data_IF_322996869991
#
_entry.id   IF_322996869991
#
_cell.length_a   1.000
_cell.length_b   1.000
_cell.length_c   1.000
_cell.angle_alpha   90.00
_cell.angle_beta   90.00
_cell.angle_gamma   90.00
#
_symmetry.space_group_name_H-M   'P 1'
#
loop_
_entity.id
_entity.type
_entity.pdbx_description
1 polymer ?
#
# COMPACT_ATOMS: atom_id res chain seq x y z
N UNK A 1 5.65 -18.92 5.46
CA UNK A 1 7.04 -17.83 4.71
C UNK A 1 7.42 -17.18 5.76
N UNK A 2 6.75 -16.04 5.93
CA UNK A 2 6.62 -14.57 6.41
C UNK A 2 7.41 -14.43 7.70
N UNK A 3 7.07 -16.15 8.61
CA UNK A 3 7.59 -15.88 10.16
C UNK A 3 8.51 -17.34 10.23
N UNK A 4 9.37 -17.41 8.95
CA UNK A 4 10.38 -18.72 8.83
C UNK A 4 10.12 -19.73 9.32
N UNK A 5 8.98 -20.01 9.48
CA UNK A 5 8.15 -21.62 9.37
C UNK A 5 8.13 -22.59 7.95
N UNK A 6 8.24 -21.81 6.97
CA UNK A 6 8.36 -22.72 5.82
C UNK A 6 9.12 -21.97 4.82
N UNK A 7 9.89 -22.60 4.13
CA UNK A 7 10.78 -22.08 3.22
C UNK A 7 9.91 -22.36 1.57
N UNK A 8 10.29 -21.79 0.50
CA UNK A 8 10.04 -21.97 -0.46
C UNK A 8 11.37 -21.93 -1.10
N UNK A 9 11.16 -22.79 -3.26
CA UNK A 9 12.55 -22.78 -3.74
C UNK A 9 12.60 -21.63 -4.52
N UNK A 10 11.39 -20.32 -4.18
CA UNK A 10 11.81 -18.63 -4.48
C UNK A 10 11.59 -18.19 -3.47
N UNK A 11 12.47 -16.96 -3.49
CA UNK A 11 12.74 -15.83 -3.05
C UNK A 11 11.61 -14.71 -2.94
N UNK A 12 11.02 -14.59 -4.03
CA UNK A 12 10.22 -13.25 -4.75
C UNK A 12 9.13 -14.36 -5.21
N UNK A 13 7.58 -13.70 -4.85
CA UNK A 13 6.32 -14.16 -5.64
C UNK A 13 5.84 -12.83 -6.18
N UNK A 14 4.77 -13.35 -6.81
CA UNK A 14 3.50 -12.44 -7.20
C UNK A 14 2.49 -13.00 -7.14
N UNK A 15 1.37 -12.29 -6.95
CA UNK A 15 -0.51 -13.48 -6.70
C UNK A 15 -1.19 -12.32 -7.83
N UNK A 16 -2.48 -12.42 -8.09
CA UNK A 16 -3.46 -11.96 -7.80
C UNK A 16 -4.64 -12.58 -7.01
N UNK A 17 -4.41 -12.39 -5.47
CA UNK A 17 -5.63 -13.14 -4.70
C UNK A 17 -7.04 -12.03 -4.01
N UNK A 18 -7.65 -13.92 -4.81
CA UNK A 18 -9.02 -13.16 -4.47
C UNK A 18 -9.44 -13.30 -3.12
N UNK A 19 -9.83 -11.87 -2.47
CA UNK A 19 -9.76 -11.47 -0.38
C UNK A 19 -11.71 -11.13 -0.71
N UNK A 20 -11.89 -11.55 0.96
CA UNK A 20 -13.36 -11.32 1.33
C UNK A 20 -13.08 -10.70 2.74
N UNK A 21 -13.88 -9.59 3.10
CA UNK A 21 -13.85 -8.65 3.90
C UNK A 21 -15.06 -7.83 4.62
N UNK A 22 -15.87 -9.35 4.81
CA UNK A 22 -17.52 -9.32 5.44
C UNK A 22 -17.13 -9.76 6.91
N UNK A 23 -16.53 -9.91 7.65
CA UNK A 23 -16.10 -10.21 9.11
C UNK A 23 -14.85 -10.00 9.85
N UNK A 24 -14.72 -9.93 11.11
CA UNK A 24 -13.45 -10.12 11.87
C UNK A 24 -12.88 -8.63 11.28
N UNK A 25 -11.10 -8.55 11.68
CA UNK A 25 -10.50 -7.30 11.89
C UNK A 25 -10.46 -6.41 10.47
N UNK A 26 -10.90 -7.16 9.34
CA UNK A 26 -11.19 -6.30 8.65
C UNK A 26 -12.35 -6.67 7.95
N UNK A 27 -13.63 -5.63 8.15
CA UNK A 27 -14.95 -5.92 7.91
C UNK A 27 -15.62 -4.48 6.77
N UNK A 28 -15.60 -4.60 5.66
CA UNK A 28 -16.26 -3.33 4.71
C UNK A 28 -17.83 -3.67 4.60
N UNK A 29 -18.49 -4.77 5.41
CA UNK A 29 -20.07 -5.00 4.64
C UNK A 29 -20.73 -3.72 4.84
N UNK A 30 -20.84 -2.74 5.94
CA UNK A 30 -21.51 -2.01 6.41
C UNK A 30 -21.12 -0.46 5.22
N UNK A 31 -20.08 -0.43 4.56
CA UNK A 31 -19.35 0.42 4.00
C UNK A 31 -19.81 0.11 2.33
N UNK A 32 -20.37 -0.99 1.91
CA UNK A 32 -20.61 -1.49 0.62
C UNK A 32 -21.88 -0.92 0.05
N UNK A 33 -21.81 -0.16 -1.02
CA UNK A 33 -23.08 0.97 -1.53
C UNK A 33 -23.60 1.93 -0.66
N UNK A 34 -22.41 2.56 0.24
CA UNK A 34 -22.56 3.45 0.73
C UNK A 34 -21.21 4.60 0.02
N UNK A 35 -20.07 3.74 -0.31
CA UNK A 35 -18.56 4.40 -0.86
C UNK A 35 -18.56 4.13 -2.25
N UNK A 36 -17.39 4.74 -2.75
CA UNK A 36 -17.08 4.61 -3.98
C UNK A 36 -16.05 3.28 -4.06
N UNK A 37 -15.24 3.45 -3.01
CA UNK A 37 -14.09 2.15 -2.82
C UNK A 37 -14.16 0.55 -1.83
N UNK A 38 -15.38 0.65 -1.27
CA UNK A 38 -15.80 -0.64 -0.34
C UNK A 38 -16.19 -1.54 -0.85
N UNK A 39 -15.65 -3.13 -1.54
CA UNK A 39 -16.24 -4.15 -1.86
C UNK A 39 -16.00 -4.99 -0.80
N UNK A 40 -17.44 -5.91 -0.97
CA UNK A 40 -16.99 -7.72 -0.18
C UNK A 40 -16.24 -8.38 -0.67
N UNK A 41 -16.15 -8.48 -2.15
CA UNK A 41 -15.17 -9.42 -2.46
C UNK A 41 -14.51 -8.25 -3.75
N UNK A 42 -13.16 -8.49 -3.41
CA UNK A 42 -12.14 -8.07 -4.52
C UNK A 42 -10.71 -8.98 -4.98
N UNK A 43 -9.94 -8.30 -5.31
CA UNK A 43 -8.56 -8.82 -6.01
C UNK A 43 -7.99 -7.95 -5.38
N UNK A 44 -6.89 -8.57 -4.52
CA UNK A 44 -5.56 -8.11 -4.36
C UNK A 44 -4.32 -7.93 -5.03
N UNK A 45 -4.07 -7.35 -5.97
CA UNK A 45 -2.69 -8.11 -6.59
C UNK A 45 -1.04 -7.61 -5.70
N UNK A 46 -0.59 -8.20 -5.66
CA UNK A 46 0.45 -8.30 -4.72
C UNK A 46 2.22 -8.88 -5.56
N UNK A 47 3.26 -8.13 -4.72
CA UNK A 47 4.35 -8.67 -4.97
C UNK A 47 5.37 -8.92 -3.61
N UNK A 48 6.14 -9.77 -3.33
CA UNK A 48 6.08 -10.22 -2.24
C UNK A 48 7.59 -10.72 -2.45
N UNK A 49 8.27 -10.29 -1.24
CA UNK A 49 10.26 -10.39 -1.06
C UNK A 49 10.08 -10.99 0.24
N UNK A 50 10.68 -12.39 0.51
CA UNK A 50 11.13 -13.81 1.36
C UNK A 50 12.31 -13.40 1.53
N UNK A 51 13.05 -12.25 2.36
CA UNK A 51 14.16 -11.96 2.49
C UNK A 51 15.31 -12.00 1.18
N UNK A 52 15.00 -11.23 0.47
CA UNK A 52 15.22 -10.86 -0.58
C UNK A 52 15.78 -9.45 -0.79
N UNK A 53 14.86 -8.78 -1.47
CA UNK A 53 15.06 -7.37 -1.42
C UNK A 53 13.87 -6.25 -0.53
N UNK A 54 14.39 -5.08 -0.09
CA UNK A 54 13.16 -4.79 0.91
C UNK A 54 12.87 -2.58 0.65
N UNK A 55 12.42 -2.53 1.17
CA UNK A 55 12.09 -1.03 1.02
C UNK A 55 12.35 -0.20 -0.27
N UNK A 56 13.93 -0.02 -0.51
CA UNK A 56 14.24 0.76 -1.83
C UNK A 56 13.46 -0.36 -3.00
N UNK A 57 13.98 -1.75 -3.55
CA UNK A 57 12.91 -1.51 -4.71
C UNK A 57 11.71 -2.01 -4.19
N UNK A 58 10.95 -2.17 -3.40
CA UNK A 58 9.29 -2.19 -3.48
C UNK A 58 9.23 -1.00 -3.80
N UNK A 59 9.55 0.04 -3.38
CA UNK A 59 9.01 1.55 -3.80
C UNK A 59 9.61 1.46 -5.07
N UNK A 60 10.55 0.81 -5.87
CA UNK A 60 10.99 1.06 -6.96
C UNK A 60 10.09 0.33 -8.11
N UNK A 61 9.57 -0.56 -7.36
CA UNK A 61 8.37 -1.78 -8.48
C UNK A 61 7.26 -1.24 -8.27
N UNK A 62 6.72 -0.66 -7.43
CA UNK A 62 5.51 -0.11 -7.47
C UNK A 62 5.79 1.20 -8.32
N UNK A 63 6.46 1.98 -7.88
CA UNK A 63 6.23 3.79 -8.39
C UNK A 63 6.53 3.31 -10.23
N UNK A 64 7.66 2.51 -10.87
CA UNK A 64 7.67 1.73 -11.70
C UNK A 64 6.27 1.43 -12.68
N UNK A 65 6.12 0.07 -12.23
CA UNK A 65 4.43 -0.10 -12.45
C UNK A 65 3.43 1.23 -12.83
N UNK A 66 2.84 1.85 -11.52
CA UNK A 66 2.38 3.02 -11.76
C UNK A 66 2.31 3.75 -12.80
N UNK A 67 3.56 4.32 -12.97
CA UNK A 67 3.90 5.18 -13.45
C UNK A 67 4.35 5.06 -15.10
N UNK A 68 5.18 3.86 -15.37
CA UNK A 68 5.85 3.24 -16.78
C UNK A 68 4.63 2.09 -17.55
N UNK A 69 4.15 1.33 -16.84
CA UNK A 69 3.01 0.02 -17.12
C UNK A 69 1.91 0.73 -17.09
N UNK A 70 0.83 1.28 -16.26
CA UNK A 70 -0.02 2.10 -16.38
C UNK A 70 -0.36 3.43 -16.49
N UNK A 71 0.99 4.29 -16.91
CA UNK A 71 1.39 5.42 -16.91
C UNK A 71 0.47 6.68 -16.16
N UNK A 72 0.46 6.35 -15.46
CA UNK A 72 -0.32 7.13 -14.36
C UNK A 72 0.17 8.40 -14.12
N UNK A 73 -0.50 9.57 -14.65
CA UNK A 73 0.30 10.71 -14.10
C UNK A 73 0.80 11.13 -12.78
N UNK A 74 1.76 11.51 -12.95
CA UNK A 74 2.68 11.40 -11.26
C UNK A 74 2.26 12.88 -10.22
N UNK A 75 2.05 14.00 -11.30
CA UNK A 75 1.31 14.73 -10.42
C UNK A 75 -0.46 14.71 -9.72
N UNK A 76 -0.50 13.39 -10.05
CA UNK A 76 -2.18 12.80 -9.17
C UNK A 76 -1.54 12.27 -7.91
N UNK A 77 0.09 11.49 -8.31
CA UNK A 77 0.27 10.36 -7.13
C UNK A 77 0.70 11.52 -5.75
N UNK A 78 0.46 10.61 -4.60
CA UNK A 78 0.41 11.09 -3.12
C UNK A 78 1.31 10.23 -2.84
N UNK A 79 1.84 10.13 -1.35
CA UNK A 79 2.13 8.71 -0.83
C UNK A 79 2.30 9.12 0.82
N UNK A 80 1.69 8.25 1.78
CA UNK A 80 1.96 8.56 2.92
C UNK A 80 3.62 7.46 3.43
N UNK A 81 3.76 7.84 4.46
CA UNK A 81 4.70 7.07 5.42
C UNK A 81 4.55 6.91 6.93
N UNK A 82 4.86 5.93 7.52
CA UNK A 82 4.95 6.40 9.08
C UNK A 82 5.91 7.59 9.66
N UNK A 83 5.48 7.87 10.40
CA UNK A 83 5.94 9.29 11.13
C UNK A 83 7.84 9.23 11.11
N UNK A 84 7.66 8.09 11.58
CA UNK A 84 9.36 6.87 12.28
C UNK A 84 10.13 6.71 10.91
N UNK A 85 9.47 6.82 9.85
CA UNK A 85 10.01 5.76 8.85
C UNK A 85 10.89 7.08 8.14
N UNK A 86 11.92 7.25 8.18
CA UNK A 86 12.51 8.29 7.89
C UNK A 86 13.13 7.85 6.22
N UNK A 87 13.65 6.61 6.33
CA UNK A 87 14.23 5.54 5.34
C UNK A 87 12.77 5.63 4.31
N UNK A 88 12.10 5.19 4.36
CA UNK A 88 10.75 5.24 3.30
C UNK A 88 10.76 6.21 2.70
N UNK A 89 10.55 7.71 3.56
CA UNK A 89 10.42 8.93 3.13
C UNK A 89 11.97 9.32 1.89
N UNK A 90 13.00 8.99 2.62
CA UNK A 90 14.46 9.43 1.71
C UNK A 90 14.02 8.20 0.03
N UNK A 91 13.78 7.84 0.47
CA UNK A 91 13.65 6.50 -0.68
C UNK A 91 12.50 7.05 -2.01
N UNK A 92 11.24 7.25 -1.20
CA UNK A 92 10.63 8.08 -2.15
C UNK A 92 11.00 9.23 -2.93
N UNK A 93 11.94 10.77 -2.51
CA UNK A 93 12.44 11.51 -3.02
C UNK A 93 13.44 11.30 -3.83
N UNK A 94 14.05 9.66 -3.99
CA UNK A 94 14.75 9.43 -4.82
C UNK A 94 14.56 8.76 -5.89
N UNK A 95 13.65 7.81 -5.64
CA UNK A 95 13.12 7.01 -6.67
C UNK A 95 11.78 7.73 -7.54
N UNK A 96 10.72 8.53 -6.61
CA UNK A 96 9.92 8.99 -7.36
C UNK A 96 10.13 10.42 -7.77
N UNK A 97 11.28 11.30 -7.25
CA UNK A 97 11.33 12.43 -7.10
C UNK A 97 10.37 13.11 -6.92
N UNK A 98 9.89 12.60 -5.60
CA UNK A 98 7.99 13.38 -5.53
C UNK A 98 8.91 14.75 -4.65
N UNK A 99 8.06 15.69 -4.50
CA UNK A 99 8.47 16.78 -3.88
C UNK A 99 7.72 16.47 -1.79
N UNK A 100 8.48 17.13 -1.16
CA UNK A 100 8.19 16.88 -0.08
C UNK A 100 6.84 17.12 0.71
N UNK A 101 6.18 18.34 -0.22
CA UNK A 101 4.37 18.60 -0.12
C UNK A 101 3.95 17.40 -0.51
N UNK A 102 3.94 16.52 -1.26
CA UNK A 102 3.79 14.87 -1.83
C UNK A 102 3.84 13.73 -0.66
N UNK A 103 4.51 14.08 0.44
CA UNK A 103 5.08 12.88 1.08
C UNK A 103 4.37 12.96 2.49
N UNK A 104 3.59 12.20 2.64
CA UNK A 104 3.12 12.85 3.56
C UNK A 104 3.34 11.85 5.72
N UNK A 105 3.67 12.08 5.95
CA UNK A 105 3.77 11.47 7.75
C UNK A 105 2.35 11.43 8.22
N UNK A 106 2.57 10.05 8.60
CA UNK A 106 1.18 9.74 9.48
C UNK A 106 1.48 8.75 10.22
N UNK A 107 0.80 8.35 11.59
CA UNK A 107 0.92 8.05 12.72
C UNK A 107 0.22 6.97 12.74
N UNK A 108 0.98 5.26 13.75
CA UNK A 108 0.97 4.12 13.42
C UNK A 108 -0.42 3.65 13.37
N UNK A 109 -1.64 4.56 13.40
CA UNK A 109 -3.13 4.03 13.13
C UNK A 109 -2.84 3.51 11.85
N UNK A 110 -2.33 4.62 10.46
CA UNK A 110 -2.13 4.59 8.97
C UNK A 110 -1.42 3.85 8.46
N UNK A 111 -0.20 4.13 9.11
CA UNK A 111 0.96 3.54 8.34
C UNK A 111 1.55 2.63 9.59
N UNK A 112 1.27 1.40 9.76
CA UNK A 112 1.63 0.66 10.35
C UNK A 112 0.62 -1.03 10.55
N UNK A 113 1.28 -1.35 9.37
CA UNK A 113 0.31 -2.70 8.86
C UNK A 113 0.78 -3.52 9.88
N UNK A 114 -0.37 -4.98 10.08
CA UNK A 114 -0.42 -6.02 11.18
C UNK A 114 -1.30 -6.56 10.49
N UNK A 115 -0.81 -7.95 10.34
CA UNK A 115 -2.08 -9.16 9.74
C UNK A 115 -3.32 -9.21 10.74
N UNK A 116 -3.00 -9.02 12.06
CA UNK A 116 -4.35 -9.38 13.07
C UNK A 116 -3.32 -8.87 14.37
N UNK A 117 -4.00 -9.59 15.71
CA UNK A 117 -3.24 -9.38 16.82
C UNK A 117 -2.03 -9.90 17.30
N UNK A 118 -1.87 -10.91 16.74
CA UNK A 118 -0.53 -11.60 16.24
C UNK A 118 -0.15 -12.15 14.79
N UNK A 119 1.10 -12.03 14.57
CA UNK A 119 1.64 -12.41 13.11
C UNK A 119 2.49 -11.31 12.78
N UNK A 120 3.23 -11.31 11.42
CA UNK A 120 3.83 -10.51 10.98
C UNK A 120 3.26 -9.02 10.34
N UNK A 121 4.06 -7.97 10.78
CA UNK A 121 3.87 -6.39 11.12
C UNK A 121 4.59 -5.79 10.64
N UNK A 122 4.56 -4.56 10.52
CA UNK A 122 5.36 -3.28 9.99
C UNK A 122 5.12 -2.08 9.97
N UNK A 123 6.37 -1.18 9.47
CA UNK A 123 5.82 0.04 8.87
C UNK A 123 5.25 0.10 7.38
N UNK A 124 4.35 0.47 6.68
CA UNK A 124 3.70 0.85 5.58
C UNK A 124 3.67 1.77 5.06
N UNK A 125 3.90 2.07 3.68
CA UNK A 125 3.51 3.38 3.33
C UNK A 125 2.61 2.93 1.75
N UNK A 126 1.79 4.24 1.32
CA UNK A 126 0.62 4.02 0.66
C UNK A 126 0.90 4.72 -0.20
N UNK A 127 0.30 4.84 -1.58
CA UNK A 127 0.50 5.46 -2.68
C UNK A 127 -1.41 6.22 -2.95
N UNK A 128 -1.76 7.58 -3.15
CA UNK A 128 -2.75 7.71 -3.33
C UNK A 128 -3.04 8.22 -4.49
N UNK A 129 -3.94 8.41 -5.15
CA UNK A 129 -4.29 8.53 -6.68
C UNK A 129 -5.28 9.72 -6.64
N UNK A 130 -4.87 11.14 -6.68
CA UNK A 130 -5.98 12.34 -7.20
C UNK A 130 -6.67 12.36 -8.27
N UNK A 131 -8.28 11.88 -7.98
CA UNK A 131 -9.10 11.90 -8.44
C UNK A 131 -9.37 13.15 -8.88
N UNK A 132 -9.43 14.79 -8.38
CA UNK A 132 -9.75 15.84 -9.07
C UNK A 132 -10.65 16.14 -7.81
N UNK A 133 -10.80 17.92 -8.30
CA UNK A 133 -12.00 18.42 -7.02
C UNK A 133 -13.35 18.01 -6.83
N UNK A 134 -13.70 17.58 -8.13
CA UNK A 134 -15.39 16.85 -7.72
C UNK A 134 -15.18 15.40 -6.41
N UNK A 135 -14.68 14.61 -6.38
CA UNK A 135 -13.90 13.88 -5.46
C UNK A 135 -13.42 14.29 -4.01
N UNK A 136 -14.30 15.46 -3.40
CA UNK A 136 -13.33 16.38 -2.45
C UNK A 136 -14.05 15.79 -0.62
N UNK A 137 -15.51 14.62 -1.13
CA UNK A 137 -16.22 14.88 -0.13
C UNK A 137 -15.87 14.01 0.81
N UNK A 138 -15.92 13.90 2.33
CA UNK A 138 -15.58 13.03 3.36
C UNK A 138 -15.33 11.53 3.12
N UNK A 139 -16.84 10.83 2.29
CA UNK A 139 -16.46 9.83 1.86
C UNK A 139 -15.99 9.04 0.64
N UNK A 140 -15.30 10.31 0.22
CA UNK A 140 -14.13 9.81 -0.87
C UNK A 140 -12.72 9.96 -0.70
N UNK A 141 -12.43 10.36 0.54
CA UNK A 141 -11.28 10.32 1.22
C UNK A 141 -10.77 9.12 2.17
#
# INVERSE_FOLDING_TARGET
VFLGNETRPYARATSAQRCVRAGGKHNDLDQVGLTARHHTCFEMLGNFSFGDYFKEEAIFHAWQFLTKELSLPTEKLHVTVLDSDDEAAQWWRQIAQLPDAKIHRLGAEDNFWAMGETGPCGPCTEIFYDQGDAFTSADDR
#
